data_IF_699934284796
#
_entry.id   IF_699934284796
#
_cell.length_a   1.000
_cell.length_b   1.000
_cell.length_c   1.000
_cell.angle_alpha   90.00
_cell.angle_beta   90.00
_cell.angle_gamma   90.00
#
_symmetry.space_group_name_H-M   'P 1'
#
loop_
_entity.id
_entity.type
_entity.pdbx_description
1 polymer ?
#
# COMPACT_ATOMS: atom_id res chain seq x y z
N UNK A 1 -5.33 -2.10 -13.63
CA UNK A 1 -5.91 -3.69 -13.25
C UNK A 1 -6.76 -2.78 -11.71
N UNK A 2 -7.87 -3.18 -11.60
CA UNK A 2 -9.08 -2.90 -10.72
C UNK A 2 -8.91 -3.94 -9.61
N UNK A 3 -8.49 -3.67 -8.25
CA UNK A 3 -8.74 -4.34 -7.19
C UNK A 3 -9.45 -3.61 -5.84
N UNK A 4 -9.94 -4.85 -5.18
CA UNK A 4 -10.45 -4.15 -3.37
C UNK A 4 -8.85 -4.45 -3.07
N UNK A 5 -8.58 -2.97 -2.51
CA UNK A 5 -7.86 -2.98 -1.01
C UNK A 5 -8.43 -3.18 -0.19
N UNK A 6 -7.44 -4.19 0.72
CA UNK A 6 -7.12 -4.74 1.85
C UNK A 6 -6.43 -3.72 2.62
N UNK A 7 -6.52 -3.80 4.16
CA UNK A 7 -5.30 -3.05 5.20
C UNK A 7 -5.02 -3.66 6.30
N UNK A 8 -4.11 -4.13 7.07
CA UNK A 8 -4.06 -4.86 8.47
C UNK A 8 -2.57 -4.58 8.73
N UNK A 9 -2.53 -5.25 10.17
CA UNK A 9 -1.50 -5.31 10.87
C UNK A 9 -0.53 -6.43 9.78
N UNK A 10 1.02 -6.16 10.04
CA UNK A 10 1.80 -7.53 9.70
C UNK A 10 2.64 -7.28 11.29
N UNK A 11 3.49 -8.88 10.73
CA UNK A 11 4.38 -9.53 12.20
C UNK A 11 5.58 -8.03 11.66
N UNK A 12 6.31 -8.27 10.61
CA UNK A 12 7.38 -6.97 10.12
C UNK A 12 6.99 -5.85 10.65
N UNK A 13 5.77 -5.16 10.35
CA UNK A 13 5.08 -3.62 10.73
C UNK A 13 5.25 -3.70 12.16
N UNK A 14 4.99 -4.71 12.89
CA UNK A 14 4.56 -4.41 14.19
C UNK A 14 6.24 -4.06 14.96
N UNK A 15 7.49 -5.35 14.40
CA UNK A 15 8.35 -4.77 14.27
C UNK A 15 9.30 -3.77 14.73
N UNK A 16 8.76 -2.89 14.02
CA UNK A 16 9.46 -1.72 13.26
C UNK A 16 8.52 -0.18 13.64
N UNK A 17 7.51 -0.57 14.01
CA UNK A 17 6.79 0.65 14.82
C UNK A 17 7.18 1.86 15.58
N UNK A 18 7.94 1.42 16.24
CA UNK A 18 8.80 2.18 17.39
C UNK A 18 10.05 2.94 16.36
N UNK A 19 10.06 2.84 14.91
CA UNK A 19 11.39 3.18 14.28
C UNK A 19 11.12 3.87 12.92
N UNK A 20 10.02 4.73 13.33
CA UNK A 20 9.38 5.19 11.74
C UNK A 20 10.06 6.15 11.36
N UNK A 21 11.31 6.58 11.86
CA UNK A 21 12.63 7.33 10.62
C UNK A 21 13.18 6.48 10.10
N UNK A 22 13.69 5.14 10.36
CA UNK A 22 14.49 4.00 9.73
C UNK A 22 14.12 3.49 8.23
N UNK A 23 14.74 3.18 7.85
CA UNK A 23 14.39 2.36 5.98
C UNK A 23 13.75 0.92 6.35
N UNK A 24 14.24 0.78 7.52
CA UNK A 24 13.21 -0.89 7.92
C UNK A 24 11.70 -0.47 8.03
N UNK A 25 10.63 0.56 8.54
CA UNK A 25 9.79 0.63 8.72
C UNK A 25 9.11 1.33 7.12
N UNK A 26 9.82 1.50 6.25
CA UNK A 26 9.62 1.78 4.84
C UNK A 26 10.11 0.55 4.22
N UNK A 27 10.50 -0.53 4.26
CA UNK A 27 10.61 -1.58 3.56
C UNK A 27 9.31 -2.44 4.37
N UNK A 28 8.95 -2.34 5.50
CA UNK A 28 8.01 -3.31 6.13
C UNK A 28 6.63 -2.74 6.09
N UNK A 29 6.31 -1.43 5.54
CA UNK A 29 5.15 -0.95 5.61
C UNK A 29 4.62 -0.42 4.06
N UNK A 30 5.88 -0.10 3.27
CA UNK A 30 5.35 0.73 1.82
C UNK A 30 5.19 -0.51 0.68
N UNK A 31 4.74 -1.57 1.03
CA UNK A 31 4.71 -2.57 0.07
C UNK A 31 3.00 -2.97 -0.47
N UNK A 32 3.08 -3.59 -1.18
CA UNK A 32 1.69 -4.17 -1.80
C UNK A 32 1.72 -5.42 -2.12
N UNK A 33 1.43 -6.55 -1.24
CA UNK A 33 0.98 -8.01 -1.56
C UNK A 33 -0.22 -8.50 -3.08
N UNK A 34 0.47 -9.13 -3.59
CA UNK A 34 -0.44 -9.23 -4.71
C UNK A 34 -0.32 -10.95 -4.63
N UNK A 35 -1.70 -10.99 -5.37
CA UNK A 35 -1.94 -13.20 -5.85
C UNK A 35 -0.79 -13.23 -6.97
N UNK A 36 0.06 -14.15 -6.63
CA UNK A 36 0.95 -14.42 -7.59
C UNK A 36 0.37 -14.42 -9.35
N UNK A 37 -1.39 -14.96 -9.52
CA UNK A 37 -1.50 -14.30 -11.04
C UNK A 37 -1.95 -13.27 -11.28
N UNK A 38 -2.12 -12.17 -10.27
CA UNK A 38 -2.40 -11.12 -10.39
C UNK A 38 -1.20 -10.43 -10.98
N UNK A 39 -0.15 -10.58 -10.34
CA UNK A 39 1.34 -10.00 -10.62
C UNK A 39 1.46 -10.51 -12.29
N UNK A 40 1.52 -11.88 -12.74
CA UNK A 40 1.66 -12.56 -13.71
C UNK A 40 0.37 -11.29 -15.40
N UNK A 41 -0.40 -10.94 -14.63
CA UNK A 41 -1.54 -10.20 -15.41
C UNK A 41 -1.19 -8.57 -15.59
N UNK A 42 -0.61 -8.22 -14.54
CA UNK A 42 0.27 -7.08 -14.36
C UNK A 42 1.36 -6.64 -15.15
N UNK A 43 1.79 -7.99 -15.08
CA UNK A 43 3.72 -8.08 -15.96
C UNK A 43 4.50 -7.38 -14.78
N UNK A 44 4.07 -7.59 -13.21
CA UNK A 44 5.30 -6.71 -12.20
C UNK A 44 5.91 -7.99 -11.22
N UNK A 45 6.97 -7.77 -11.10
CA UNK A 45 7.82 -8.63 -10.58
C UNK A 45 7.71 -8.44 -9.17
N UNK A 46 8.29 -9.35 -8.48
CA UNK A 46 8.85 -9.03 -6.94
C UNK A 46 9.70 -7.68 -6.59
N UNK A 47 9.52 -6.90 -5.91
CA UNK A 47 10.37 -5.98 -5.42
C UNK A 47 10.23 -4.43 -6.82
N UNK A 48 9.40 -4.43 -7.96
CA UNK A 48 9.04 -3.61 -8.56
C UNK A 48 8.16 -2.69 -7.94
N UNK A 49 8.27 -1.00 -8.57
CA UNK A 49 7.32 -0.15 -7.81
C UNK A 49 6.12 -0.31 -8.51
N UNK A 50 5.14 0.00 -7.97
CA UNK A 50 3.63 -0.16 -8.22
C UNK A 50 2.94 1.37 -8.19
N UNK A 51 1.88 1.83 -8.86
CA UNK A 51 1.21 2.71 -8.49
C UNK A 51 0.15 2.32 -8.26
N UNK A 52 -0.76 2.50 -6.94
CA UNK A 52 -2.00 2.06 -6.15
C UNK A 52 -2.68 3.16 -6.06
N UNK A 53 -3.77 3.73 -6.70
CA UNK A 53 -4.95 4.45 -7.15
C UNK A 53 -6.26 4.31 -6.32
N UNK A 54 -6.74 5.36 -5.49
CA UNK A 54 -8.17 4.84 -5.11
C UNK A 54 -8.76 6.31 -5.37
N UNK A 55 -10.39 6.81 -4.65
CA UNK A 55 -11.07 7.89 -5.06
C UNK A 55 -10.04 9.07 -3.80
N UNK A 56 -9.34 8.70 -2.92
CA UNK A 56 -8.40 9.53 -2.09
C UNK A 56 -7.09 9.78 -2.62
N UNK A 57 -6.39 9.32 -3.21
CA UNK A 57 -4.98 9.76 -3.79
C UNK A 57 -4.50 8.43 -4.35
N UNK A 58 -3.51 8.57 -4.47
CA UNK A 58 -2.21 7.82 -5.22
C UNK A 58 -1.15 7.80 -3.97
N UNK A 59 -0.31 6.43 -4.52
CA UNK A 59 0.84 6.22 -3.33
C UNK A 59 1.70 5.08 -4.28
N UNK A 60 2.86 5.21 -4.73
CA UNK A 60 3.74 4.10 -4.85
C UNK A 60 4.97 3.09 -3.48
N UNK A 61 4.55 1.64 -4.21
CA UNK A 61 4.53 1.19 -3.04
C UNK A 61 5.24 -0.15 -4.00
N UNK A 62 6.12 -0.89 -3.18
CA UNK A 62 6.71 -1.99 -3.53
C UNK A 62 5.88 -3.06 -3.83
N UNK A 63 5.78 -3.66 -4.83
CA UNK A 63 4.91 -5.08 -5.41
C UNK A 63 5.87 -6.04 -4.66
N UNK A 64 5.03 -7.04 -3.58
CA UNK A 64 5.32 -8.13 -2.82
C UNK A 64 4.32 -10.03 -3.68
N UNK A 65 5.20 -10.82 -3.50
CA UNK A 65 3.94 -11.84 -3.81
C UNK A 65 3.62 -12.21 -2.40
N UNK A 66 2.24 -12.58 -2.70
CA UNK A 66 1.96 -12.56 -1.23
C UNK A 66 2.08 -14.29 -0.70
N UNK A 67 1.73 -14.30 0.48
CA UNK A 67 1.68 -16.15 1.28
C UNK A 67 1.15 -16.42 1.19
N UNK A 68 -0.53 -15.73 1.07
CA UNK A 68 -1.75 -16.32 1.54
C UNK A 68 -2.81 -16.71 0.08
N UNK A 69 -1.86 -16.69 -1.30
CA UNK A 69 -2.65 -17.20 -2.20
C UNK A 69 -3.55 -18.60 -2.48
N UNK A 70 -4.40 -18.62 -2.80
CA UNK A 70 -4.93 -17.58 -3.92
C UNK A 70 -5.96 -16.39 -3.51
N UNK A 71 -5.87 -14.94 -3.57
CA UNK A 71 -6.95 -14.21 -3.46
C UNK A 71 -6.99 -12.90 -4.77
N UNK A 72 -7.35 -13.49 -6.11
CA UNK A 72 -7.47 -12.92 -7.22
C UNK A 72 -8.39 -11.41 -6.98
N UNK A 73 -7.82 -10.08 -7.39
CA UNK A 73 -8.20 -8.86 -7.53
C UNK A 73 -8.25 -8.32 -6.19
N UNK A 74 -7.53 -9.30 -5.28
CA UNK A 74 -6.78 -8.71 -3.70
C UNK A 74 -5.71 -8.15 -3.80
N UNK A 75 -5.85 -6.70 -2.75
CA UNK A 75 -4.07 -6.02 -2.64
C UNK A 75 -4.52 -6.26 -1.57
N UNK A 76 -3.40 -6.33 -0.41
CA UNK A 76 -3.13 -6.05 0.91
C UNK A 76 -1.92 -5.12 0.93
N UNK A 77 -1.80 -3.69 1.54
CA UNK A 77 -1.06 -3.18 2.56
C UNK A 77 -1.09 -3.08 3.92
N UNK A 78 0.26 -3.14 4.62
CA UNK A 78 0.09 -2.61 5.83
C UNK A 78 -0.44 -1.51 6.10
N UNK A 79 -1.27 -1.57 7.17
CA UNK A 79 -1.82 -0.64 7.81
C UNK A 79 -0.57 0.72 7.89
N UNK A 80 -0.81 2.02 7.49
CA UNK A 80 0.64 3.14 7.78
C UNK A 80 0.08 4.19 7.02
N UNK A 81 1.22 4.92 7.09
CA UNK A 81 0.96 6.62 6.26
C UNK A 81 0.98 5.86 4.76
N UNK A 82 1.61 5.31 4.31
CA UNK A 82 0.97 4.91 2.37
C UNK A 82 -0.07 4.34 2.18
N UNK A 83 -0.79 3.70 3.08
CA UNK A 83 -2.15 3.04 3.62
C UNK A 83 -2.99 4.17 3.22
N UNK A 84 -2.49 5.00 4.21
CA UNK A 84 -3.34 6.11 4.29
C UNK A 84 -3.52 7.02 3.24
N UNK A 85 -2.28 6.93 2.47
CA UNK A 85 -2.73 8.04 1.14
C UNK A 85 -3.79 8.01 0.42
N UNK A 86 -4.20 6.54 0.36
CA UNK A 86 -5.06 5.81 -0.72
C UNK A 86 -6.84 5.40 0.03
N UNK A 87 -6.91 6.04 1.20
CA UNK A 87 -8.00 5.74 2.22
C UNK A 87 -8.87 6.86 2.26
N UNK A 88 -9.77 6.63 1.96
CA UNK A 88 -10.68 7.79 2.21
C UNK A 88 -11.13 8.45 3.92
N UNK A 89 -10.98 9.50 3.99
CA UNK A 89 -10.90 10.29 5.60
C UNK A 89 -12.71 10.22 5.45
N UNK A 90 -13.60 10.02 5.07
CA UNK A 90 -15.09 10.11 4.96
C UNK A 90 -14.89 8.74 6.05
N UNK A 91 -16.00 8.73 6.86
CA UNK A 91 -16.48 8.04 8.34
C UNK A 91 -18.07 7.19 7.85
N UNK A 92 -18.52 8.15 7.05
CA UNK A 92 -20.20 7.54 6.94
C UNK A 92 -21.32 8.60 8.10
N UNK A 93 -20.98 8.84 9.17
CA UNK A 93 -21.53 9.06 10.30
C UNK A 93 -21.60 8.27 11.52
N UNK A 94 -20.30 7.43 11.30
CA UNK A 94 -19.98 6.30 12.52
C UNK A 94 -18.40 6.45 13.10
N UNK A 95 -18.17 7.63 12.46
CA UNK A 95 -16.41 7.69 13.17
C UNK A 95 -15.13 7.07 13.01
N UNK A 96 -15.35 6.37 11.94
CA UNK A 96 -14.41 5.57 11.97
C UNK A 96 -14.66 5.35 10.39
N UNK A 97 -13.13 5.55 9.29
CA UNK A 97 -12.77 5.52 8.91
C UNK A 97 -12.96 3.92 7.70
N UNK A 98 -13.18 4.26 6.12
CA UNK A 98 -13.18 2.69 5.58
C UNK A 98 -12.06 2.27 5.32
N UNK A 99 -11.27 1.79 6.16
CA UNK A 99 -9.74 1.22 6.07
C UNK A 99 -9.72 -0.12 5.20
N UNK A 100 -11.29 -1.14 4.70
CA UNK A 100 -10.90 -2.47 4.52
C UNK A 100 -11.68 -2.20 3.03
N UNK A 101 -11.61 -3.17 2.00
CA UNK A 101 -12.75 -2.99 0.80
C UNK A 101 -12.52 -1.85 0.19
N UNK A 102 -11.62 -1.12 -0.28
CA UNK A 102 -11.72 0.17 -0.65
C UNK A 102 -11.12 -0.41 -2.37
N UNK A 103 -11.95 0.04 -2.98
CA UNK A 103 -11.98 0.14 -4.33
C UNK A 103 -10.81 0.61 -5.14
N UNK A 104 -9.73 0.11 -5.92
CA UNK A 104 -8.59 0.14 -5.96
C UNK A 104 -8.34 0.16 -7.79
N UNK A 105 -7.00 0.85 -7.98
CA UNK A 105 -6.28 0.25 -9.17
C UNK A 105 -4.94 0.56 -9.40
N UNK A 106 -4.19 -0.76 -9.73
CA UNK A 106 -2.91 -0.49 -9.73
C UNK A 106 -2.21 -0.57 -10.99
N UNK A 107 -0.99 -0.16 -11.36
CA UNK A 107 -0.48 0.15 -12.46
C UNK A 107 1.24 -0.11 -12.09
N UNK A 108 1.86 -0.60 -12.97
CA UNK A 108 3.06 -0.29 -13.23
C UNK A 108 3.79 0.62 -13.01
N UNK A 109 4.59 1.18 -12.14
CA UNK A 109 5.52 2.30 -12.10
C UNK A 109 7.00 2.15 -11.65
N UNK A 110 7.91 1.38 -12.71
CA UNK A 110 9.16 0.97 -12.53
C UNK A 110 10.08 2.07 -12.37
N UNK A 111 9.76 3.63 -13.29
CA UNK A 111 10.68 4.64 -12.84
C UNK A 111 10.48 5.53 -11.53
N UNK A 112 9.31 5.25 -10.81
CA UNK A 112 8.71 5.90 -9.95
C UNK A 112 9.60 5.38 -8.22
N UNK A 113 10.22 5.96 -8.05
CA UNK A 113 10.67 5.82 -6.17
C UNK A 113 9.25 5.63 -5.34
N UNK A 114 9.59 4.67 -4.46
CA UNK A 114 8.73 4.54 -2.88
C UNK A 114 9.84 5.92 -2.19
N UNK A 115 8.61 6.34 -1.54
CA UNK A 115 8.87 7.77 -0.66
C UNK A 115 9.11 7.09 0.41
N UNK A 116 10.03 7.94 1.24
CA UNK A 116 10.70 7.34 2.85
C UNK A 116 9.35 7.73 3.18
N UNK A 117 9.31 6.98 4.70
CA UNK A 117 8.73 7.92 5.84
C UNK A 117 8.59 9.18 6.06
N UNK A 118 9.73 10.34 6.26
CA UNK A 118 9.91 11.77 6.25
C UNK A 118 9.91 12.40 4.62
N UNK A 119 10.24 11.81 3.42
CA UNK A 119 9.50 12.08 2.07
C UNK A 119 8.03 11.98 2.02
N UNK A 120 7.13 11.24 2.37
CA UNK A 120 6.13 10.96 2.47
C UNK A 120 5.27 11.68 3.08
N UNK A 121 5.78 12.04 4.72
CA UNK A 121 5.17 13.33 5.28
C UNK A 121 5.15 14.65 5.05
N UNK A 122 6.43 14.98 4.18
CA UNK A 122 6.45 16.11 3.45
C UNK A 122 6.19 16.79 2.55
N UNK A 123 5.58 15.32 1.73
CA UNK A 123 4.71 15.66 0.26
C UNK A 123 3.42 15.75 0.84
N UNK A 124 2.62 15.31 1.71
CA UNK A 124 1.35 15.23 2.11
C UNK A 124 0.88 16.17 2.96
N UNK A 125 1.85 17.14 3.99
CA UNK A 125 1.93 17.85 4.82
C UNK A 125 2.79 19.16 4.89
N UNK A 126 3.71 18.94 4.07
CA UNK A 126 4.74 20.17 3.47
C UNK A 126 5.31 20.05 4.82
N UNK A 127 5.36 19.49 5.70
CA UNK A 127 6.63 19.43 6.96
C UNK A 127 6.94 18.35 7.47
#
# INVERSE_FOLDING_TARGET
MNVTLITGRTIKQGMVIEHKDSTMYTDANAICEFDPDDMKKLKVSEGDTVEVSSEAGAVFVRAVKSLQSPHKNIIFIPMGPWANQITSPKTDSVGMPSFKGIPASVKLAKDKKVLTYPELLKQSFGK
#
